data_IF_184649974333
#
_entry.id   IF_184649974333
#
_cell.length_a   1.000
_cell.length_b   1.000
_cell.length_c   1.000
_cell.angle_alpha   90.00
_cell.angle_beta   90.00
_cell.angle_gamma   90.00
#
_symmetry.space_group_name_H-M   'P 1'
#
loop_
_entity.id
_entity.type
_entity.pdbx_description
1 polymer ?
#
# COMPACT_ATOMS: atom_id res chain seq x y z
N UNK A 1 -21.24 -15.28 21.66
CA UNK A 1 -21.87 -16.08 19.99
C UNK A 1 -21.65 -17.50 20.01
N UNK A 2 -22.92 -18.31 19.67
CA UNK A 2 -22.72 -19.83 19.87
C UNK A 2 -22.15 -20.03 18.20
N UNK A 3 -21.94 -21.37 17.40
CA UNK A 3 -20.58 -21.85 16.61
C UNK A 3 -21.91 -20.98 15.30
N UNK A 4 -23.26 -21.47 15.40
CA UNK A 4 -23.73 -21.18 14.02
C UNK A 4 -23.98 -19.80 14.05
N UNK A 5 -24.09 -18.76 14.82
CA UNK A 5 -23.44 -17.62 14.67
C UNK A 5 -22.60 -16.77 14.03
N UNK A 6 -21.54 -17.67 14.53
CA UNK A 6 -20.34 -16.84 13.65
C UNK A 6 -19.92 -17.40 12.26
N UNK A 7 -20.80 -19.20 12.06
CA UNK A 7 -20.79 -19.20 10.91
C UNK A 7 -21.52 -18.16 9.86
N UNK A 8 -22.76 -17.55 10.41
CA UNK A 8 -23.77 -16.98 9.50
C UNK A 8 -22.88 -15.57 9.56
N UNK A 9 -22.62 -14.79 10.89
CA UNK A 9 -21.39 -14.16 10.23
C UNK A 9 -20.27 -13.93 8.94
N UNK A 10 -19.36 -14.92 9.52
CA UNK A 10 -18.53 -15.36 8.84
C UNK A 10 -19.10 -15.82 6.98
N UNK A 11 -20.29 -16.22 6.43
CA UNK A 11 -21.25 -16.31 5.39
C UNK A 11 -21.51 -15.15 4.78
N UNK A 12 -22.04 -14.15 5.52
CA UNK A 12 -22.62 -12.45 5.12
C UNK A 12 -21.33 -11.67 5.04
N UNK A 13 -20.06 -11.76 5.72
CA UNK A 13 -18.39 -10.94 5.57
C UNK A 13 -18.00 -11.35 4.23
N UNK A 14 -18.08 -12.67 3.92
CA UNK A 14 -17.63 -13.13 2.68
C UNK A 14 -18.31 -12.56 1.35
N UNK A 15 -19.79 -13.06 1.61
CA UNK A 15 -20.58 -12.79 0.72
C UNK A 15 -20.58 -11.07 0.24
N UNK A 16 -20.41 -10.43 1.75
CA UNK A 16 -20.56 -8.42 1.21
C UNK A 16 -18.97 -8.29 0.68
N UNK A 17 -17.56 -8.95 1.16
CA UNK A 17 -16.68 -8.81 0.85
C UNK A 17 -16.55 -9.11 -1.13
N UNK A 18 -17.15 -10.12 -1.15
CA UNK A 18 -17.31 -10.43 -2.78
C UNK A 18 -18.68 -9.79 -3.63
N UNK A 19 -19.45 -9.39 -3.04
CA UNK A 19 -20.48 -8.42 -4.01
C UNK A 19 -19.98 -7.67 -4.78
N UNK A 20 -19.05 -6.73 -5.39
CA UNK A 20 -18.87 -6.33 -6.15
C UNK A 20 -18.55 -7.00 -7.44
N UNK A 21 -18.55 -8.15 -7.31
CA UNK A 21 -17.98 -9.42 -7.88
C UNK A 21 -18.80 -10.50 -8.97
N UNK A 22 -19.80 -10.13 -7.62
CA UNK A 22 -21.07 -10.80 -7.96
C UNK A 22 -22.25 -10.67 -9.29
N UNK A 23 -23.51 -11.28 -9.25
CA UNK A 23 -24.28 -10.56 -10.19
C UNK A 23 -25.14 -9.50 -9.54
N UNK A 24 -25.68 -8.38 -10.32
CA UNK A 24 -26.12 -7.12 -10.40
C UNK A 24 -27.01 -6.77 -9.35
N UNK A 25 -28.03 -7.73 -8.15
CA UNK A 25 -28.60 -7.56 -7.31
C UNK A 25 -27.70 -7.12 -5.80
N UNK A 26 -26.68 -8.26 -5.88
CA UNK A 26 -25.23 -8.28 -5.00
C UNK A 26 -24.56 -6.90 -4.99
N UNK A 27 -24.34 -6.12 -6.09
CA UNK A 27 -23.83 -5.41 -6.37
C UNK A 27 -24.46 -4.15 -5.90
N UNK A 28 -25.47 -4.03 -6.32
CA UNK A 28 -26.39 -2.61 -6.15
C UNK A 28 -26.83 -3.03 -4.49
N UNK A 29 -26.99 -3.82 -4.10
CA UNK A 29 -27.33 -3.80 -2.59
C UNK A 29 -25.87 -3.43 -2.11
N UNK A 30 -25.15 -3.80 -1.64
CA UNK A 30 -23.42 -3.55 -1.50
C UNK A 30 -23.50 -1.81 -1.54
N UNK A 31 -23.86 -1.61 -2.84
CA UNK A 31 -23.34 0.31 -3.11
C UNK A 31 -24.47 0.66 -2.02
N UNK A 32 -26.01 0.31 -2.13
CA UNK A 32 -26.64 1.03 -1.58
C UNK A 32 -26.59 1.95 -0.07
N UNK A 33 -25.56 0.35 0.58
CA UNK A 33 -25.64 0.74 1.91
C UNK A 33 -24.12 0.96 2.46
N UNK A 34 -23.23 0.54 1.74
CA UNK A 34 -21.75 0.74 1.98
C UNK A 34 -21.29 2.09 1.47
N UNK A 35 -21.45 2.19 0.58
CA UNK A 35 -21.36 3.37 -0.53
C UNK A 35 -22.13 4.61 -0.29
N UNK A 36 -23.59 4.55 -0.83
CA UNK A 36 -24.47 5.35 -0.50
C UNK A 36 -24.89 5.58 0.99
N UNK A 37 -25.44 4.86 1.61
CA UNK A 37 -25.47 5.25 2.94
C UNK A 37 -25.14 5.17 4.12
N UNK A 38 -23.52 4.43 4.13
CA UNK A 38 -22.70 4.30 4.65
C UNK A 38 -21.62 5.63 4.69
N UNK A 39 -21.27 5.77 3.10
CA UNK A 39 -20.40 6.98 2.81
C UNK A 39 -20.26 8.00 1.95
N UNK A 40 -22.35 8.31 1.94
CA UNK A 40 -22.41 9.36 1.13
C UNK A 40 -22.26 9.13 -0.09
N UNK A 41 -21.76 8.30 -0.54
CA UNK A 41 -21.60 8.51 -2.08
C UNK A 41 -22.89 8.16 -3.24
N UNK A 42 -23.06 9.21 -4.01
CA UNK A 42 -24.14 9.31 -4.88
C UNK A 42 -24.55 8.59 -5.91
N UNK A 43 -23.32 8.40 -6.68
CA UNK A 43 -23.08 7.31 -7.71
C UNK A 43 -22.50 6.26 -7.71
N UNK A 44 -22.72 5.50 -7.98
CA UNK A 44 -21.26 3.93 -7.91
C UNK A 44 -20.62 4.39 -9.33
N UNK A 45 -19.22 4.49 -8.02
CA UNK A 45 -17.70 4.08 -9.42
C UNK A 45 -18.23 3.84 -10.93
N UNK A 46 -17.60 4.06 -11.91
CA UNK A 46 -17.71 3.92 -12.83
C UNK A 46 -17.33 2.63 -13.24
N UNK A 47 -17.59 1.14 -13.99
CA UNK A 47 -17.09 -0.02 -14.18
C UNK A 47 -15.40 -0.03 -14.21
N UNK A 48 -15.14 0.43 -15.34
CA UNK A 48 -13.22 0.47 -15.07
C UNK A 48 -12.29 1.00 -14.59
N UNK A 49 -13.01 2.16 -13.46
CA UNK A 49 -12.51 2.61 -11.82
C UNK A 49 -12.16 1.54 -10.98
N UNK A 50 -13.36 0.45 -11.06
CA UNK A 50 -13.59 -0.46 -9.90
C UNK A 50 -12.63 -1.57 -10.63
N UNK A 51 -12.49 -1.97 -11.95
CA UNK A 51 -11.91 -2.80 -12.66
C UNK A 51 -10.03 -2.71 -12.27
N UNK A 52 -9.75 -1.24 -12.23
CA UNK A 52 -8.40 -0.96 -11.54
C UNK A 52 -7.98 -0.85 -10.59
N UNK A 53 -9.19 -0.54 -9.78
CA UNK A 53 -8.96 -0.86 -8.29
C UNK A 53 -8.66 -2.21 -7.61
N UNK A 54 -9.67 -3.21 -8.74
CA UNK A 54 -9.73 -4.91 -8.36
C UNK A 54 -8.09 -5.33 -8.81
N UNK A 55 -7.70 -5.11 -10.08
CA UNK A 55 -6.60 -4.96 -10.43
C UNK A 55 -5.03 -4.88 -9.29
N UNK A 56 -5.73 -3.78 -9.13
CA UNK A 56 -4.34 -2.56 -8.11
C UNK A 56 -4.23 -3.69 -6.71
N UNK A 57 -5.26 -3.95 -6.21
CA UNK A 57 -6.08 -4.53 -5.04
C UNK A 57 -4.80 -5.73 -5.05
N UNK A 58 -5.01 -6.95 -6.45
CA UNK A 58 -4.23 -7.98 -6.54
C UNK A 58 -3.10 -8.41 -6.59
N UNK A 59 -2.84 -7.41 -7.55
CA UNK A 59 -1.28 -7.12 -8.68
C UNK A 59 -0.31 -6.12 -8.74
N UNK A 60 -0.88 -4.82 -7.62
CA UNK A 60 -0.44 -3.61 -8.09
C UNK A 60 1.08 -3.03 -8.05
N UNK A 61 2.17 -4.56 -7.64
CA UNK A 61 3.11 -4.29 -7.45
C UNK A 61 3.61 -4.51 -9.20
N UNK A 62 3.14 -5.46 -9.78
CA UNK A 62 2.99 -5.87 -11.06
C UNK A 62 3.09 -4.95 -12.35
N UNK A 63 1.60 -3.77 -12.30
CA UNK A 63 1.13 -2.43 -12.09
C UNK A 63 2.16 -1.55 -12.26
N UNK A 64 2.67 -1.87 -11.14
CA UNK A 64 4.05 -0.31 -10.20
C UNK A 64 5.53 -0.69 -11.17
N UNK A 65 5.48 -1.72 -11.80
CA UNK A 65 6.81 -2.15 -12.25
C UNK A 65 6.67 -1.72 -13.47
N UNK A 66 5.30 -1.91 -14.38
CA UNK A 66 5.11 -0.80 -15.68
C UNK A 66 5.22 0.39 -15.74
N UNK A 67 4.65 1.02 -14.79
CA UNK A 67 4.44 2.79 -14.15
C UNK A 67 5.79 3.34 -14.15
N UNK A 68 7.03 2.47 -13.61
CA UNK A 68 7.66 3.20 -13.40
C UNK A 68 8.41 3.19 -14.39
N UNK A 69 8.47 2.12 -15.61
CA UNK A 69 9.30 1.91 -16.28
C UNK A 69 8.62 3.11 -17.61
N UNK A 70 7.48 3.45 -17.83
CA UNK A 70 6.72 4.77 -18.57
C UNK A 70 6.86 5.87 -17.72
N UNK A 71 6.79 6.05 -16.82
CA UNK A 71 6.82 7.29 -15.92
C UNK A 71 7.31 8.27 -14.89
N UNK A 72 8.40 6.77 -14.26
CA UNK A 72 9.57 7.66 -13.21
C UNK A 72 11.06 7.92 -13.74
N UNK A 73 11.74 8.58 -14.18
CA UNK A 73 12.73 8.89 -14.59
C UNK A 73 14.26 8.48 -13.39
N UNK A 74 15.00 8.08 -13.97
CA UNK A 74 15.81 8.31 -13.06
C UNK A 74 16.34 9.44 -12.21
N UNK A 75 16.28 10.67 -13.10
CA UNK A 75 16.86 11.77 -12.48
C UNK A 75 15.65 12.43 -11.41
N UNK A 76 14.84 12.03 -11.23
CA UNK A 76 13.72 12.04 -10.28
C UNK A 76 13.89 11.29 -8.99
N UNK A 77 14.44 10.19 -9.58
CA UNK A 77 15.17 9.23 -7.88
C UNK A 77 16.29 10.43 -7.48
N UNK A 78 17.19 10.99 -7.56
CA UNK A 78 18.30 11.70 -7.47
C UNK A 78 17.99 12.61 -6.95
N UNK A 79 16.94 13.69 -7.64
CA UNK A 79 16.81 14.65 -6.71
C UNK A 79 16.41 14.38 -5.70
N UNK A 80 15.38 13.93 -5.16
CA UNK A 80 14.62 13.48 -4.26
C UNK A 80 15.27 12.92 -3.14
N UNK A 81 16.41 11.67 -3.56
CA UNK A 81 17.51 11.39 -2.42
C UNK A 81 18.51 12.58 -2.01
N UNK A 82 18.82 13.68 -2.88
CA UNK A 82 19.23 15.08 -2.44
C UNK A 82 18.54 15.84 -1.39
N UNK A 83 17.32 15.78 -1.81
CA UNK A 83 16.19 17.22 -1.26
C UNK A 83 16.23 16.17 0.03
N UNK A 84 15.89 14.90 0.46
CA UNK A 84 15.92 14.32 1.34
C UNK A 84 17.46 13.96 2.40
N UNK A 85 18.37 14.05 1.73
CA UNK A 85 19.57 14.37 2.36
C UNK A 85 19.78 15.87 3.04
N UNK A 86 19.79 16.84 2.15
CA UNK A 86 19.32 18.08 2.80
C UNK A 86 18.52 18.41 4.27
N UNK A 87 17.35 17.97 4.13
CA UNK A 87 15.99 17.74 4.89
C UNK A 87 17.07 17.20 6.38
N UNK A 88 17.35 16.03 5.81
CA UNK A 88 18.24 15.11 7.15
C UNK A 88 19.03 16.24 7.67
N UNK A 89 19.93 17.02 7.35
CA UNK A 89 20.79 17.90 7.82
C UNK A 89 20.22 18.75 8.62
N UNK A 90 19.25 19.37 7.87
CA UNK A 90 18.89 20.37 8.66
C UNK A 90 18.03 19.81 9.97
N UNK A 91 18.11 19.12 9.53
CA UNK A 91 16.66 18.57 11.08
C UNK A 91 18.20 18.55 12.08
N UNK A 92 18.81 17.88 11.72
CA UNK A 92 20.11 17.27 12.93
C UNK A 92 20.77 18.71 13.28
N UNK A 93 20.85 20.18 12.03
CA UNK A 93 21.14 21.08 13.05
C UNK A 93 20.34 21.63 14.17
N UNK A 94 18.78 21.68 13.45
CA UNK A 94 17.72 22.17 14.62
C UNK A 94 17.48 20.98 16.11
N UNK A 95 17.74 19.80 15.96
CA UNK A 95 18.11 19.24 17.03
C UNK A 95 19.25 19.59 17.92
N UNK A 96 20.25 20.07 17.43
CA UNK A 96 21.75 20.57 18.28
C UNK A 96 21.23 21.48 18.79
N UNK A 97 20.24 22.39 18.47
CA UNK A 97 19.82 23.93 18.75
C UNK A 97 18.95 23.94 19.78
N UNK A 98 18.31 22.94 20.05
CA UNK A 98 16.97 22.61 21.13
C UNK A 98 17.67 23.06 21.92
N UNK A 99 17.01 24.11 23.34
CA UNK A 99 17.15 24.26 24.66
C UNK A 99 16.22 23.20 25.39
N UNK A 100 15.52 22.78 24.92
CA UNK A 100 14.07 22.53 26.10
C UNK A 100 14.38 20.82 26.16
N UNK A 101 15.54 20.47 25.18
CA UNK A 101 15.82 18.81 24.90
C UNK A 101 16.97 18.55 25.74
N UNK A 102 16.88 17.31 26.62
CA UNK A 102 18.69 17.25 27.26
C UNK A 102 19.70 16.46 26.63
N UNK A 103 20.49 16.67 26.90
CA UNK A 103 22.20 16.08 26.19
C UNK A 103 21.41 14.18 25.94
N UNK A 104 21.20 13.84 26.38
CA UNK A 104 20.64 12.49 26.47
C UNK A 104 19.46 12.55 25.28
N UNK A 105 18.14 12.73 25.48
CA UNK A 105 17.33 12.93 24.49
C UNK A 105 17.58 13.44 23.45
N UNK A 106 19.20 13.88 23.16
CA UNK A 106 19.13 14.81 21.82
C UNK A 106 20.26 13.63 21.07
N UNK A 107 21.04 12.81 21.98
CA UNK A 107 21.95 12.02 21.76
C UNK A 107 20.67 10.51 20.78
N UNK A 108 19.63 10.34 21.59
CA UNK A 108 19.04 9.28 21.17
C UNK A 108 17.95 9.97 19.19
N UNK A 109 17.80 11.04 19.78
CA UNK A 109 17.12 11.69 18.63
C UNK A 109 18.24 11.55 17.20
N UNK A 110 19.72 12.17 17.54
CA UNK A 110 20.19 11.23 16.67
C UNK A 110 20.63 10.15 16.33
N UNK A 111 20.48 9.40 16.97
CA UNK A 111 20.93 7.95 16.62
C UNK A 111 19.35 7.63 15.62
N UNK A 112 18.16 8.06 16.29
CA UNK A 112 17.31 7.65 15.81
C UNK A 112 16.68 8.10 14.08
N UNK A 113 17.65 9.53 13.96
CA UNK A 113 18.07 10.12 12.48
C UNK A 113 18.87 9.79 11.66
N UNK A 114 20.01 9.26 12.65
CA UNK A 114 21.06 8.41 11.55
C UNK A 114 20.49 6.75 11.15
N UNK A 115 20.14 6.21 11.97
CA UNK A 115 18.92 5.18 11.52
C UNK A 115 17.99 5.11 10.37
N UNK A 116 17.49 6.43 10.49
CA UNK A 116 16.23 6.69 9.48
C UNK A 116 16.24 5.46 7.71
N UNK A 117 15.92 5.29 7.50
CA UNK A 117 15.55 4.79 6.44
C UNK A 117 14.64 5.24 4.95
N UNK A 118 14.84 5.55 4.24
CA UNK A 118 14.45 6.23 3.20
C UNK A 118 14.41 4.84 1.66
N UNK A 119 13.04 5.04 1.11
CA UNK A 119 12.50 4.30 -0.34
C UNK A 119 12.01 5.36 -0.66
N UNK A 120 12.55 5.37 -1.89
CA UNK A 120 12.10 6.69 -3.52
C UNK A 120 11.75 6.07 -4.39
N UNK A 121 10.69 6.25 -4.83
CA UNK A 121 10.31 5.56 -6.29
C UNK A 121 9.55 4.19 -6.45
N UNK A 122 10.11 3.07 -5.84
CA UNK A 122 9.75 1.52 -6.09
C UNK A 122 10.83 1.09 -5.66
N UNK A 123 9.96 -0.95 -5.49
CA UNK A 123 10.95 -1.42 -4.56
C UNK A 123 12.12 -1.98 -5.44
N UNK A 124 13.63 -2.20 -4.63
CA UNK A 124 14.48 -2.74 -5.37
C UNK A 124 14.27 -4.33 -6.12
N UNK A 125 13.54 -4.90 -4.69
CA UNK A 125 13.21 -6.43 -5.12
C UNK A 125 11.45 -6.46 -5.18
N UNK A 126 10.74 -6.42 -6.61
CA UNK A 126 9.79 -6.67 -7.14
C UNK A 126 9.10 -8.26 -6.68
N UNK A 127 7.90 -7.68 -6.02
CA UNK A 127 7.09 -8.92 -5.89
C UNK A 127 7.06 -10.12 -6.99
N UNK A 128 7.22 -11.10 -6.68
CA UNK A 128 6.74 -12.77 -7.71
C UNK A 128 5.55 -13.21 -7.53
N UNK A 129 4.86 -12.77 -9.04
CA UNK A 129 3.46 -13.05 -8.87
C UNK A 129 3.35 -14.53 -10.05
N UNK A 130 4.48 -14.76 -10.26
CA UNK A 130 4.63 -16.31 -10.66
C UNK A 130 3.68 -17.32 -10.15
N UNK A 131 3.28 -17.36 -9.47
CA UNK A 131 2.58 -18.46 -8.78
C UNK A 131 0.75 -17.80 -8.70
N UNK A 132 0.75 -17.00 -9.23
CA UNK A 132 -0.35 -16.36 -8.94
C UNK A 132 -1.05 -17.04 -10.73
N UNK A 133 -1.98 -17.77 -10.30
CA UNK A 133 -3.27 -18.43 -11.70
C UNK A 133 -3.67 -17.18 -12.18
N UNK A 134 -4.43 -17.19 -13.42
CA UNK A 134 -5.26 -16.30 -13.81
C UNK A 134 -5.74 -16.64 -14.92
N UNK A 135 -7.02 -17.01 -15.31
CA UNK A 135 -7.85 -17.53 -16.30
C UNK A 135 -8.64 -16.69 -16.81
N UNK A 136 -9.10 -16.36 -18.24
CA UNK A 136 -9.82 -15.86 -18.53
C UNK A 136 -11.02 -15.98 -18.72
N UNK A 137 -12.39 -15.19 -18.23
CA UNK A 137 -13.40 -15.10 -18.34
C UNK A 137 -14.35 -15.74 -16.75
N UNK A 138 -13.12 -15.98 -15.78
CA UNK A 138 -13.36 -16.21 -14.77
C UNK A 138 -13.17 -15.38 -13.72
N UNK A 139 -13.39 -13.94 -13.40
CA UNK A 139 -12.92 -12.75 -12.65
C UNK A 139 -13.33 -13.35 -11.15
N UNK A 140 -13.93 -14.29 -10.68
CA UNK A 140 -14.78 -14.65 -9.46
C UNK A 140 -13.56 -15.76 -8.95
N UNK A 141 -12.89 -16.64 -9.55
CA UNK A 141 -12.35 -17.51 -9.52
C UNK A 141 -11.24 -17.07 -9.30
N UNK A 142 -10.84 -15.83 -10.08
CA UNK A 142 -9.67 -15.17 -10.11
C UNK A 142 -9.66 -14.51 -8.63
N UNK A 143 -10.76 -13.82 -8.35
CA UNK A 143 -10.18 -13.19 -6.66
C UNK A 143 -10.10 -14.24 -6.00
N UNK A 144 -10.60 -15.23 -6.14
CA UNK A 144 -10.57 -16.34 -4.87
C UNK A 144 -9.00 -16.70 -5.23
N UNK A 145 -8.51 -16.79 -6.10
CA UNK A 145 -7.01 -17.87 -6.28
C UNK A 145 -6.18 -16.46 -5.84
N UNK A 146 -6.51 -15.07 -6.02
CA UNK A 146 -5.68 -14.17 -5.63
C UNK A 146 -5.32 -13.97 -4.08
N UNK A 147 -6.88 -13.99 -3.49
CA UNK A 147 -6.70 -14.12 -1.94
C UNK A 147 -6.39 -15.10 -1.21
N UNK A 148 -5.55 -16.76 -2.30
CA UNK A 148 -5.12 -17.47 -1.39
C UNK A 148 -3.87 -17.26 -2.27
N UNK A 149 -3.37 -16.63 -2.96
CA UNK A 149 -2.09 -15.82 -3.23
C UNK A 149 -1.58 -15.44 -2.13
N UNK A 150 -2.28 -14.28 -1.91
CA UNK A 150 -1.95 -13.02 -0.90
C UNK A 150 -2.20 -14.14 0.76
N UNK A 151 -2.92 -14.75 1.42
CA UNK A 151 -3.33 -15.84 2.03
C UNK A 151 -1.59 -16.73 2.37
N UNK A 152 -1.08 -17.25 0.97
CA UNK A 152 -0.25 -18.09 1.19
C UNK A 152 1.40 -17.41 1.61
N UNK A 153 1.19 -15.94 0.58
CA UNK A 153 2.43 -15.08 1.21
C UNK A 153 2.74 -14.67 2.30
N UNK A 154 1.14 -14.14 3.26
CA UNK A 154 1.37 -13.66 4.52
C UNK A 154 2.11 -14.76 5.46
N UNK A 155 1.24 -15.98 5.39
CA UNK A 155 1.14 -17.29 5.94
C UNK A 155 3.15 -17.83 5.96
N UNK A 156 3.55 -17.46 4.72
CA UNK A 156 4.90 -17.69 4.62
C UNK A 156 5.97 -17.10 5.70
N UNK A 157 5.86 -15.69 5.99
CA UNK A 157 5.99 -15.16 7.05
C UNK A 157 6.23 -15.02 8.18
N UNK A 158 5.36 -16.01 8.49
CA UNK A 158 5.34 -16.27 10.22
C UNK A 158 6.62 -17.36 10.45
N UNK A 159 7.01 -16.53 11.28
CA UNK A 159 8.76 -17.05 12.24
C UNK A 159 9.53 -16.43 11.72
N UNK A 160 9.33 -15.58 10.55
CA UNK A 160 10.67 -14.95 9.84
C UNK A 160 10.52 -13.21 10.19
N UNK A 161 11.86 -12.94 10.06
CA UNK A 161 12.43 -11.62 10.00
C UNK A 161 11.55 -10.76 9.44
N UNK A 162 11.06 -9.28 9.90
CA UNK A 162 11.04 -8.45 8.79
C UNK A 162 11.51 -8.11 7.56
N UNK A 163 10.75 -8.20 6.31
CA UNK A 163 11.67 -8.25 5.31
C UNK A 163 11.34 -6.46 5.45
N UNK A 164 12.65 -5.59 5.33
CA UNK A 164 12.53 -4.29 5.13
C UNK A 164 12.78 -3.82 3.28
N UNK A 165 12.45 -5.03 2.78
CA UNK A 165 12.22 -4.45 1.57
C UNK A 165 10.91 -3.96 0.93
N UNK A 166 10.12 -5.02 1.83
CA UNK A 166 8.66 -4.53 1.58
C UNK A 166 8.23 -3.20 1.51
N UNK A 167 7.51 -2.99 0.68
CA UNK A 167 6.63 -1.79 0.39
C UNK A 167 5.66 -1.54 1.07
N UNK A 168 4.65 -1.18 1.64
CA UNK A 168 2.73 -0.77 2.01
C UNK A 168 2.26 0.39 0.70
N UNK A 169 3.00 0.53 0.18
CA UNK A 169 1.88 1.11 -0.65
C UNK A 169 2.80 0.76 -2.87
N UNK A 170 1.75 0.59 -3.16
CA UNK A 170 2.70 0.47 -4.64
C UNK A 170 2.71 1.94 -5.54
N UNK A 171 4.15 1.77 -6.30
CA UNK A 171 4.45 2.76 -6.87
C UNK A 171 3.63 3.96 -7.54
N UNK A 172 2.57 3.41 -8.55
CA UNK A 172 1.79 4.48 -9.08
C UNK A 172 0.79 4.93 -8.03
N UNK A 173 0.62 5.16 -6.79
CA UNK A 173 0.02 5.68 -5.25
C UNK A 173 0.46 6.70 -5.44
N UNK A 174 -0.45 8.03 -5.42
CA UNK A 174 0.03 9.26 -5.40
C UNK A 174 -0.01 9.38 -3.53
N UNK A 175 0.79 9.19 -3.47
CA UNK A 175 0.64 9.15 -1.43
C UNK A 175 2.47 9.11 -0.43
N UNK A 176 2.89 9.28 0.54
CA UNK A 176 3.66 8.93 1.04
C UNK A 176 3.29 8.32 2.33
N UNK A 177 4.43 7.73 3.35
CA UNK A 177 3.95 7.75 4.55
C UNK A 177 5.62 7.38 5.31
N UNK A 178 5.36 7.15 6.47
CA UNK A 178 6.17 6.77 7.47
C UNK A 178 6.09 5.34 8.15
N UNK A 179 6.80 4.40 8.06
CA UNK A 179 6.42 3.41 9.14
C UNK A 179 7.39 3.27 10.38
N UNK A 180 6.53 3.36 11.53
CA UNK A 180 7.37 4.02 12.74
C UNK A 180 7.94 2.56 13.20
N UNK A 181 7.79 1.50 12.82
CA UNK A 181 8.06 0.00 13.30
C UNK A 181 9.47 0.19 12.45
N UNK A 182 9.76 0.06 10.95
CA UNK A 182 10.87 0.24 10.24
C UNK A 182 12.03 1.64 10.45
N UNK A 183 11.47 2.33 11.14
CA UNK A 183 12.55 4.09 10.95
C UNK A 183 12.57 4.63 9.80
N UNK A 184 11.67 4.34 8.98
CA UNK A 184 11.88 4.73 7.35
C UNK A 184 10.48 5.42 6.89
N UNK A 185 11.01 6.47 5.88
CA UNK A 185 10.37 7.33 4.87
C UNK A 185 10.12 6.93 3.85
N UNK A 186 9.09 6.58 2.86
CA UNK A 186 8.62 5.79 1.97
C UNK A 186 7.92 7.15 0.60
N UNK A 187 8.71 7.18 -0.22
CA UNK A 187 7.76 7.84 -1.44
C UNK A 187 7.87 7.14 -2.69
N UNK A 188 6.52 6.98 -2.82
CA UNK A 188 6.28 6.23 -4.29
C UNK A 188 6.00 7.10 -5.37
N UNK A 189 6.82 6.35 -6.50
CA UNK A 189 7.22 7.08 -7.74
C UNK A 189 5.83 8.12 -8.14
N UNK A 190 4.95 8.20 -8.58
CA UNK A 190 3.04 8.80 -8.54
C UNK A 190 3.27 10.07 -7.92
N UNK A 191 3.87 10.22 -6.53
CA UNK A 191 4.30 11.38 -5.86
C UNK A 191 5.20 12.23 -6.06
N UNK A 192 6.27 11.87 -6.87
CA UNK A 192 7.33 12.13 -7.03
C UNK A 192 6.86 13.19 -8.82
N UNK A 193 5.80 13.24 -9.17
CA UNK A 193 5.95 14.35 -10.53
C UNK A 193 4.99 15.55 -10.13
N UNK A 194 5.17 16.41 -11.48
CA UNK A 194 4.38 17.56 -11.12
C UNK A 194 2.67 17.19 -10.81
N UNK A 195 2.10 18.08 -10.04
CA UNK A 195 2.57 18.95 -9.44
C UNK A 195 3.48 19.34 -7.94
N UNK A 196 3.71 17.80 -7.38
CA UNK A 196 3.90 17.68 -6.25
C UNK A 196 5.42 17.58 -5.88
N UNK A 197 6.56 17.32 -7.56
CA UNK A 197 7.66 17.35 -7.66
C UNK A 197 8.03 18.25 -8.70
#
# INVERSE_FOLDING_TARGET
ADLDTLKAWLAADLVDSMAPLLPERFVTAHYEFREKFMSGQPEPRERWKRGVSFVEGVMGEAIGRDYVALYFPPDAKAKMDELVANVKLAMGARLEALDWMSPETKAEARAKLEGFGLKIGHPEKWRDYGALEVREGDVFGNALRARRFEWDFRRSRLGKPVDKHEWGMTPQTVNAYYNSVKNEIVFPAAILQPPFF
#
